data_IF_546441038061
#
_entry.id   IF_546441038061
#
_cell.length_a   1.000
_cell.length_b   1.000
_cell.length_c   1.000
_cell.angle_alpha   90.00
_cell.angle_beta   90.00
_cell.angle_gamma   90.00
#
_symmetry.space_group_name_H-M   'P 1'
#
loop_
_entity.id
_entity.type
_entity.pdbx_description
1 polymer ?
#
# COMPACT_ATOMS: atom_id res chain seq x y z
N UNK A 1 -54.69 31.52 27.92
CA UNK A 1 -54.36 30.32 26.72
C UNK A 1 -52.82 30.82 25.93
N UNK A 2 -51.77 30.73 26.40
CA UNK A 2 -50.24 31.74 26.36
C UNK A 2 -49.32 30.97 26.28
N UNK A 3 -49.50 29.58 27.03
CA UNK A 3 -48.62 28.15 27.14
C UNK A 3 -48.03 27.09 26.37
N UNK A 4 -48.75 26.91 25.22
CA UNK A 4 -49.13 26.00 24.48
C UNK A 4 -48.23 26.55 22.71
N UNK A 5 -47.76 27.66 22.66
CA UNK A 5 -46.99 28.42 21.39
C UNK A 5 -45.39 28.15 21.46
N UNK A 6 -44.93 27.93 23.06
CA UNK A 6 -43.64 27.98 22.79
C UNK A 6 -43.12 26.85 22.81
N UNK A 7 -43.65 25.11 22.44
CA UNK A 7 -43.35 23.94 22.83
C UNK A 7 -43.49 23.21 21.21
N UNK A 8 -44.04 24.17 20.60
CA UNK A 8 -43.95 23.68 19.23
C UNK A 8 -42.76 24.60 18.21
N UNK A 9 -42.31 25.21 18.93
CA UNK A 9 -41.07 26.14 18.39
C UNK A 9 -39.86 25.57 19.11
N UNK A 10 -39.69 24.44 20.02
CA UNK A 10 -38.09 23.80 20.22
C UNK A 10 -37.62 22.83 19.62
N UNK A 11 -39.08 22.05 19.19
CA UNK A 11 -38.60 20.40 18.50
C UNK A 11 -38.10 20.62 17.00
N UNK A 12 -38.57 21.84 16.52
CA UNK A 12 -38.26 21.87 14.82
C UNK A 12 -36.65 22.48 14.58
N UNK A 13 -36.17 22.77 16.34
CA UNK A 13 -34.82 23.13 15.59
C UNK A 13 -33.75 22.00 16.04
N UNK A 14 -34.25 20.79 16.69
CA UNK A 14 -33.39 19.26 17.00
C UNK A 14 -33.23 18.57 15.70
N UNK A 15 -33.79 18.96 14.63
CA UNK A 15 -34.23 17.85 13.78
C UNK A 15 -33.08 18.08 12.38
N UNK A 16 -32.14 19.44 11.99
CA UNK A 16 -32.23 19.93 11.29
C UNK A 16 -30.50 19.41 11.56
N UNK A 17 -29.88 19.22 12.63
CA UNK A 17 -28.34 18.78 12.84
C UNK A 17 -27.86 17.40 12.88
N UNK A 18 -29.01 16.55 12.41
CA UNK A 18 -28.08 15.05 12.55
C UNK A 18 -27.50 14.63 10.75
N UNK A 19 -27.58 15.55 9.83
CA UNK A 19 -27.40 15.09 8.44
C UNK A 19 -26.29 15.37 7.84
N UNK A 20 -25.25 15.65 8.60
CA UNK A 20 -23.85 15.63 7.95
C UNK A 20 -23.33 14.22 7.82
N UNK A 21 -23.97 13.82 6.78
CA UNK A 21 -22.86 12.91 6.17
C UNK A 21 -21.62 13.19 5.75
N UNK A 22 -20.89 12.48 6.68
CA UNK A 22 -19.42 12.40 6.62
C UNK A 22 -18.94 11.57 5.00
N UNK A 23 -18.78 12.58 3.78
CA UNK A 23 -18.55 11.72 2.56
C UNK A 23 -17.49 11.45 3.15
N UNK A 24 -16.83 10.38 3.41
CA UNK A 24 -15.20 9.66 3.29
C UNK A 24 -15.28 9.70 1.93
N UNK A 25 -13.93 10.48 1.07
CA UNK A 25 -13.66 10.27 -0.10
C UNK A 25 -13.72 8.74 -0.36
N UNK A 26 -14.18 8.31 -0.92
CA UNK A 26 -13.66 6.66 -1.80
C UNK A 26 -12.55 6.86 -2.56
N UNK A 27 -11.50 6.54 -1.67
CA UNK A 27 -9.95 6.60 -2.39
C UNK A 27 -10.51 5.71 -3.79
N UNK A 28 -10.31 6.28 -4.90
CA UNK A 28 -10.33 5.40 -5.98
C UNK A 28 -8.89 5.18 -6.17
N UNK A 29 -8.76 3.97 -6.17
CA UNK A 29 -7.67 3.18 -6.24
C UNK A 29 -7.34 3.49 -8.16
N UNK A 30 -6.54 4.14 -7.86
CA UNK A 30 -5.73 5.02 -8.93
C UNK A 30 -5.10 4.27 -10.12
N UNK A 31 -4.48 4.02 -11.12
CA UNK A 31 -4.51 3.18 -11.86
C UNK A 31 -2.90 3.15 -11.22
N UNK A 32 -2.44 2.11 -11.28
CA UNK A 32 -0.91 1.50 -11.07
C UNK A 32 0.21 2.21 -12.03
N UNK A 33 1.18 2.91 -11.32
CA UNK A 33 1.64 3.56 -12.93
C UNK A 33 3.14 2.60 -13.19
N UNK A 34 3.44 2.84 -14.39
CA UNK A 34 4.97 2.33 -14.82
C UNK A 34 5.96 2.92 -14.31
N UNK A 35 7.13 2.47 -14.23
CA UNK A 35 8.67 2.60 -14.46
C UNK A 35 8.89 4.31 -14.76
N UNK A 36 7.73 4.37 -15.55
CA UNK A 36 8.20 5.84 -16.21
C UNK A 36 7.16 6.83 -15.48
N UNK A 37 6.10 6.37 -14.82
CA UNK A 37 5.00 7.14 -14.21
C UNK A 37 6.00 6.82 -13.19
N UNK A 38 5.94 6.20 -12.28
CA UNK A 38 6.88 6.50 -11.05
C UNK A 38 7.95 7.48 -11.00
N UNK A 39 8.70 7.75 -12.33
CA UNK A 39 9.36 8.79 -11.99
C UNK A 39 8.84 10.28 -12.21
N UNK A 40 8.04 10.86 -12.55
CA UNK A 40 6.99 11.82 -13.08
C UNK A 40 6.09 11.91 -11.60
N UNK A 41 6.06 11.11 -10.64
CA UNK A 41 5.16 10.98 -9.59
C UNK A 41 5.51 12.41 -8.86
N UNK A 42 5.13 13.59 -8.26
CA UNK A 42 5.75 14.39 -7.83
C UNK A 42 5.19 14.19 -5.85
N UNK A 43 3.87 13.84 -6.01
CA UNK A 43 3.55 13.56 -4.56
C UNK A 43 2.96 11.97 -4.76
N UNK A 44 3.53 11.37 -3.72
CA UNK A 44 3.33 10.01 -3.15
C UNK A 44 2.78 9.43 -1.87
N UNK A 45 2.40 8.34 -1.52
CA UNK A 45 2.50 8.39 -0.20
C UNK A 45 3.59 7.35 -0.17
N UNK A 46 3.44 6.27 0.73
CA UNK A 46 4.48 4.97 1.10
C UNK A 46 4.26 4.10 0.44
N UNK A 47 2.64 3.51 0.28
CA UNK A 47 1.96 2.85 -0.20
C UNK A 47 2.44 3.15 -2.08
N UNK A 48 2.66 3.76 -2.58
CA UNK A 48 2.71 4.38 -4.18
C UNK A 48 4.16 4.29 -4.21
N UNK A 49 5.25 4.87 -3.27
CA UNK A 49 6.43 4.64 -3.13
C UNK A 49 7.28 3.87 -3.26
N UNK A 50 6.33 2.60 -2.44
CA UNK A 50 6.40 1.25 -2.34
C UNK A 50 6.58 0.27 -3.48
N UNK A 51 5.32 0.60 -4.23
CA UNK A 51 4.98 -0.22 -5.55
C UNK A 51 6.37 0.23 -6.37
N UNK A 52 6.37 1.87 -6.94
CA UNK A 52 7.38 2.42 -7.33
C UNK A 52 8.67 2.05 -7.13
N UNK A 53 9.73 1.57 -5.73
CA UNK A 53 10.29 0.64 -5.55
C UNK A 53 10.39 -0.54 -5.90
N UNK A 54 9.47 -1.17 -5.49
CA UNK A 54 9.52 -2.62 -6.05
C UNK A 54 9.21 -2.62 -7.75
N UNK A 55 8.79 -1.99 -8.64
CA UNK A 55 9.09 -2.11 -10.20
C UNK A 55 10.06 -1.71 -10.39
N UNK A 56 11.03 -0.45 -10.09
CA UNK A 56 12.14 -0.14 -10.64
C UNK A 56 13.04 -1.08 -10.54
N UNK A 57 13.51 -1.14 -11.90
CA UNK A 57 14.72 -2.33 -12.46
C UNK A 57 16.08 -2.07 -11.77
N UNK A 58 16.88 -0.74 -10.88
CA UNK A 58 17.40 0.20 -10.39
C UNK A 58 17.45 -0.23 -9.39
N UNK A 59 16.09 -0.63 -8.30
CA UNK A 59 15.70 -0.34 -7.11
C UNK A 59 15.57 -2.02 -6.71
N UNK A 60 14.32 -2.31 -5.88
CA UNK A 60 13.84 -3.60 -5.89
C UNK A 60 13.63 -4.25 -6.47
N UNK A 61 13.08 -4.15 -7.93
CA UNK A 61 13.01 -5.08 -8.76
C UNK A 61 12.21 -6.10 -9.01
N UNK A 62 11.60 -6.28 -7.71
CA UNK A 62 11.03 -7.29 -7.01
C UNK A 62 10.11 -8.62 -8.15
N UNK A 63 9.36 -7.82 -8.74
CA UNK A 63 8.38 -8.45 -9.86
C UNK A 63 9.12 -9.29 -10.89
N UNK A 64 10.60 -9.27 -11.19
CA UNK A 64 11.39 -9.91 -12.03
C UNK A 64 11.31 -11.78 -11.28
N UNK A 65 11.25 -11.37 -10.10
CA UNK A 65 11.24 -13.00 -9.08
C UNK A 65 9.55 -13.24 -8.73
N UNK A 66 8.88 -12.04 -8.35
CA UNK A 66 7.87 -12.50 -7.74
C UNK A 66 6.72 -11.85 -8.63
N UNK A 67 5.51 -12.23 -9.01
CA UNK A 67 4.10 -11.96 -9.47
C UNK A 67 3.52 -11.38 -7.77
N UNK A 68 2.55 -10.36 -8.23
CA UNK A 68 1.53 -9.70 -7.39
C UNK A 68 0.36 -9.95 -7.98
N UNK A 69 -0.36 -9.88 -6.89
CA UNK A 69 -2.20 -10.13 -7.19
C UNK A 69 -2.53 -8.31 -6.92
N UNK A 70 -2.95 -7.97 -7.86
CA UNK A 70 -3.10 -6.12 -7.55
C UNK A 70 -4.58 -6.09 -9.07
N UNK A 71 -5.43 -5.47 -8.39
CA UNK A 71 -6.75 -5.10 -9.70
C UNK A 71 -6.22 -4.42 -10.93
N UNK A 72 -5.56 -3.57 -10.46
CA UNK A 72 -5.18 -2.96 -11.68
C UNK A 72 -3.74 -2.66 -12.24
N UNK A 73 -2.98 -4.01 -12.54
CA UNK A 73 -1.73 -4.61 -13.50
C UNK A 73 -1.64 -3.41 -14.76
N UNK A 74 -0.82 -2.64 -14.67
CA UNK A 74 -0.28 -1.43 -15.67
C UNK A 74 0.08 -2.67 -17.00
N UNK A 75 -0.46 -2.55 -18.17
CA UNK A 75 -0.79 -3.20 -19.20
C UNK A 75 0.63 -3.39 -20.05
N UNK A 76 1.40 -2.35 -19.62
CA UNK A 76 2.88 -2.38 -20.64
C UNK A 76 4.03 -2.89 -19.75
N UNK A 77 3.70 -3.44 -18.55
CA UNK A 77 4.15 -4.02 -17.37
C UNK A 77 4.35 -5.53 -17.93
N UNK A 78 5.53 -6.21 -17.81
CA UNK A 78 5.49 -7.66 -18.02
C UNK A 78 4.99 -8.44 -16.53
N UNK A 79 4.62 -9.29 -17.05
CA UNK A 79 3.82 -10.21 -15.93
C UNK A 79 4.91 -10.43 -14.82
N UNK A 80 4.69 -10.55 -13.41
CA UNK A 80 5.41 -11.17 -12.75
C UNK A 80 6.16 -12.04 -12.71
N UNK A 81 7.68 -12.57 -12.08
CA UNK A 81 8.29 -13.37 -12.53
C UNK A 81 7.61 -14.49 -11.23
N UNK A 82 7.83 -15.82 -11.21
CA UNK A 82 7.39 -17.17 -10.23
C UNK A 82 8.98 -17.78 -10.01
N UNK A 83 9.70 -16.98 -9.64
CA UNK A 83 11.17 -17.53 -9.15
C UNK A 83 10.97 -17.64 -7.13
N UNK A 84 10.31 -16.78 -6.78
CA UNK A 84 9.55 -16.35 -5.41
C UNK A 84 8.31 -16.74 -5.36
N UNK A 85 7.77 -16.59 -3.99
CA UNK A 85 6.19 -16.47 -3.76
C UNK A 85 5.54 -15.40 -4.33
N UNK A 86 4.02 -15.51 -4.44
CA UNK A 86 2.98 -14.20 -4.87
C UNK A 86 2.94 -13.49 -3.74
N UNK A 87 2.98 -12.24 -4.21
CA UNK A 87 2.38 -11.15 -3.24
C UNK A 87 1.11 -11.51 -3.38
N UNK A 88 0.24 -11.92 -2.29
CA UNK A 88 -1.00 -12.35 -2.13
C UNK A 88 -0.81 -12.62 -0.07
N UNK A 89 -1.97 -11.71 -0.17
CA UNK A 89 -2.62 -12.01 1.56
C UNK A 89 -1.22 -11.68 2.30
N UNK A 90 -0.38 -10.61 1.63
CA UNK A 90 1.13 -10.55 2.28
C UNK A 90 0.76 -10.19 3.91
N UNK A 91 -0.28 -8.91 4.05
CA UNK A 91 -0.72 -8.62 5.22
C UNK A 91 -1.37 -9.66 6.01
N UNK A 92 -2.27 -10.90 5.86
CA UNK A 92 -2.60 -11.87 6.94
C UNK A 92 -1.32 -13.07 6.85
N UNK A 93 0.00 -13.00 5.79
CA UNK A 93 0.84 -13.58 5.94
C UNK A 93 1.80 -13.15 6.84
N UNK A 94 1.80 -11.83 6.79
CA UNK A 94 2.93 -11.00 7.75
C UNK A 94 2.29 -9.86 8.75
N UNK A 95 1.28 -10.19 9.94
CA UNK A 95 0.54 -9.06 10.38
C UNK A 95 1.37 -8.64 11.04
N UNK A 96 2.60 -8.76 11.56
CA UNK A 96 3.55 -8.06 12.20
C UNK A 96 4.66 -7.52 10.70
N UNK A 97 4.74 -6.30 10.83
CA UNK A 97 5.36 -5.26 9.15
C UNK A 97 6.40 -5.77 9.57
N UNK A 98 7.24 -5.63 10.73
CA UNK A 98 8.58 -5.67 11.38
C UNK A 98 9.36 -7.53 10.57
N UNK A 99 8.41 -8.36 10.17
CA UNK A 99 8.75 -9.44 10.01
C UNK A 99 8.79 -9.61 8.95
N UNK A 100 7.94 -8.79 7.65
CA UNK A 100 8.06 -8.89 6.48
C UNK A 100 9.42 -7.67 5.91
N UNK A 101 9.49 -6.93 6.95
CA UNK A 101 10.84 -5.77 6.89
C UNK A 101 11.94 -6.43 6.79
N UNK A 102 12.20 -7.29 8.14
CA UNK A 102 13.28 -8.60 8.22
C UNK A 102 13.26 -9.49 7.15
N UNK A 103 12.65 -9.75 6.29
CA UNK A 103 12.86 -10.88 5.09
C UNK A 103 13.39 -10.11 4.31
N UNK A 104 12.89 -8.83 3.81
CA UNK A 104 13.33 -7.77 2.78
C UNK A 104 14.90 -7.46 3.26
N UNK A 105 15.38 -7.26 4.67
CA UNK A 105 16.35 -6.92 4.65
C UNK A 105 17.53 -7.89 4.82
N UNK A 106 16.90 -9.23 5.32
CA UNK A 106 18.06 -10.51 4.63
C UNK A 106 17.24 -11.74 4.76
N UNK A 107 16.80 -11.87 3.70
CA UNK A 107 15.87 -13.52 3.69
C UNK A 107 16.65 -14.21 4.20
N UNK A 108 18.44 -14.22 3.86
CA UNK A 108 19.17 -15.98 4.43
C UNK A 108 19.37 -15.84 5.73
N UNK A 109 18.64 -14.76 6.40
CA UNK A 109 18.80 -15.19 7.70
C UNK A 109 17.64 -15.99 8.46
N UNK A 110 16.67 -16.31 7.36
CA UNK A 110 16.26 -17.33 7.94
C UNK A 110 15.85 -18.63 7.24
N UNK A 111 16.53 -18.58 5.92
CA UNK A 111 16.63 -19.84 4.76
C UNK A 111 18.84 -19.12 4.00
N UNK A 112 18.96 -19.71 4.53
CA UNK A 112 20.85 -19.82 4.10
C UNK A 112 20.35 -19.86 2.61
N UNK A 113 19.92 -20.61 2.24
CA UNK A 113 19.79 -20.82 0.81
C UNK A 113 19.31 -19.91 -0.17
N UNK A 114 18.43 -18.56 0.13
CA UNK A 114 17.53 -18.03 -0.09
C UNK A 114 17.95 -17.61 -1.43
N UNK A 115 17.82 -17.26 -2.99
CA UNK A 115 17.93 -16.97 -3.92
C UNK A 115 17.53 -15.26 -3.50
N UNK A 116 16.96 -14.81 -3.21
CA UNK A 116 16.19 -13.82 -2.75
C UNK A 116 17.56 -12.65 -2.37
N UNK A 117 17.95 -11.88 -2.73
CA UNK A 117 19.04 -10.93 -2.65
C UNK A 117 18.82 -10.53 -1.18
N UNK A 118 20.13 -10.24 -0.25
CA UNK A 118 19.63 -9.47 1.21
C UNK A 118 19.41 -7.73 1.11
N UNK A 119 18.73 -7.46 0.67
CA UNK A 119 18.54 -5.94 0.39
C UNK A 119 19.20 -5.28 1.34
N UNK A 120 18.26 -4.80 2.24
CA UNK A 120 19.10 -3.68 3.29
C UNK A 120 20.67 -4.43 3.73
N UNK A 121 20.72 -5.69 3.73
CA UNK A 121 21.81 -6.18 4.78
C UNK A 121 23.47 -5.36 3.89
N UNK A 122 22.78 -5.80 2.32
CA UNK A 122 24.11 -5.16 1.37
C UNK A 122 23.83 -4.16 1.03
N UNK A 123 22.78 -3.05 1.46
CA UNK A 123 22.27 -1.64 1.62
C UNK A 123 21.97 -1.52 -0.58
N UNK A 124 21.69 -2.54 -1.01
CA UNK A 124 21.04 -2.82 -2.52
C UNK A 124 19.72 -1.48 -2.69
N UNK A 125 19.33 -1.42 -1.83
CA UNK A 125 18.36 -0.54 -1.55
C UNK A 125 18.30 0.70 -0.69
N UNK A 126 17.66 1.74 -0.52
CA UNK A 126 18.07 2.68 0.76
C UNK A 126 16.63 1.71 1.69
N UNK A 127 16.96 1.98 3.34
CA UNK A 127 15.89 1.49 4.16
C UNK A 127 14.59 2.25 3.91
N UNK A 128 14.29 3.90 3.73
CA UNK A 128 13.28 4.12 3.18
C UNK A 128 12.26 3.23 1.55
N UNK A 129 13.35 2.83 1.11
CA UNK A 129 12.50 1.79 -0.30
C UNK A 129 11.81 0.78 0.62
N UNK A 130 12.82 0.13 1.57
CA UNK A 130 12.49 -1.15 2.35
C UNK A 130 11.05 -0.98 2.90
N UNK A 131 11.24 0.16 4.05
CA UNK A 131 10.01 0.57 4.45
C UNK A 131 8.77 0.81 3.69
N UNK A 132 8.93 1.36 2.53
CA UNK A 132 7.29 1.86 1.46
C UNK A 132 7.40 0.38 0.99
N UNK A 133 8.25 0.03 0.30
CA UNK A 133 7.84 -1.57 -0.01
C UNK A 133 7.01 -2.51 1.20
N UNK A 134 7.32 -2.50 2.17
CA UNK A 134 6.95 -3.36 3.11
C UNK A 134 4.68 -2.26 3.39
N UNK A 135 4.86 -1.63 3.21
CA UNK A 135 3.73 -0.32 3.56
C UNK A 135 2.67 -0.87 2.50
N UNK A 136 3.71 -0.79 0.70
CA UNK A 136 2.97 -1.49 -0.01
C UNK A 136 2.01 -3.05 0.13
N UNK A 137 2.88 -3.68 0.28
CA UNK A 137 2.78 -5.24 0.38
C UNK A 137 1.97 -5.60 1.85
N UNK A 138 1.30 -4.73 2.68
CA UNK A 138 1.05 -4.66 3.76
C UNK A 138 -0.59 -4.72 3.01
N UNK A 139 -1.12 -3.67 1.79
CA UNK A 139 -1.98 -3.68 1.42
C UNK A 139 -2.54 -5.15 0.67
N UNK A 140 -1.70 -6.18 0.36
CA UNK A 140 -2.21 -7.12 -0.74
C UNK A 140 -2.73 -7.91 0.31
#
# INVERSE_FOLDING_TARGET
>A
MLRFRNILAAVSAVLLLGLASSYMPIATAGDLPTEKGCKTLKEADSVMKGWCAAITRRKGNCLSCHHAIVDNWPETLPPGGNIGPPFVAMGARFPNSEDLRAQIWDATAKNPNSSMPPFGKHKLISEKDIDNIVAWLSTL
#
